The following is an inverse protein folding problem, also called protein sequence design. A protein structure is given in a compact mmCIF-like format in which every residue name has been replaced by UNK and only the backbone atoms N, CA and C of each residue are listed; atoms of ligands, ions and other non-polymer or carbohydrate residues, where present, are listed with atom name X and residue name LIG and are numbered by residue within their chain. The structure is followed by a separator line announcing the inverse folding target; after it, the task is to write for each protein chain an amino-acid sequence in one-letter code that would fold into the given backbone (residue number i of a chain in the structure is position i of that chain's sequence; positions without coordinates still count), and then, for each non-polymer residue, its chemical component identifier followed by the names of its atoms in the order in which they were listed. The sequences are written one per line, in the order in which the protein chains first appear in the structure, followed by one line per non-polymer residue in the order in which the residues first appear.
data_IF_651494212584
#
_entry.id   IF_651494212584
#
_cell.length_a   1.000
_cell.length_b   1.000
_cell.length_c   1.000
_cell.angle_alpha   90.00
_cell.angle_beta   90.00
_cell.angle_gamma   90.00
#
_symmetry.space_group_name_H-M   'P 1'
#
loop_
_entity.id
_entity.type
_entity.pdbx_description
1 polymer ?
#
# COMPACT_ATOMS: atom_id res chain seq x y z
N UNK A 1 -15.22 50.72 -49.66
CA UNK A 1 -15.04 49.66 -48.57
C UNK A 1 -14.39 48.23 -49.66
N UNK A 2 -13.43 48.24 -49.93
CA UNK A 2 -12.64 47.24 -50.76
C UNK A 2 -12.89 45.91 -50.55
N UNK A 3 -13.04 44.91 -51.91
CA UNK A 3 -13.13 43.69 -51.45
C UNK A 3 -12.40 42.35 -50.86
N UNK A 4 -11.19 43.26 -50.53
CA UNK A 4 -10.02 42.84 -49.71
C UNK A 4 -10.11 42.73 -48.26
N UNK A 5 -10.72 43.90 -47.86
CA UNK A 5 -11.27 43.84 -46.37
C UNK A 5 -12.11 43.16 -46.00
N UNK A 6 -13.33 42.34 -46.49
CA UNK A 6 -14.02 41.60 -46.31
C UNK A 6 -13.42 40.01 -46.50
N UNK A 7 -12.67 40.07 -47.46
CA UNK A 7 -11.57 37.92 -46.92
C UNK A 7 -11.33 38.66 -46.02
N UNK A 8 -10.45 39.60 -45.56
CA UNK A 8 -9.59 39.82 -44.31
C UNK A 8 -10.32 39.56 -43.31
N UNK A 9 -11.92 39.92 -43.34
CA UNK A 9 -12.91 39.92 -42.50
C UNK A 9 -13.01 38.46 -42.16
N UNK A 10 -13.39 37.74 -42.94
CA UNK A 10 -13.93 36.56 -43.08
C UNK A 10 -12.93 35.54 -42.55
N UNK A 11 -11.62 35.61 -42.98
CA UNK A 11 -10.51 34.82 -42.95
C UNK A 11 -10.36 35.40 -41.15
N UNK A 12 -10.29 36.11 -40.80
CA UNK A 12 -10.10 36.78 -39.26
C UNK A 12 -11.29 35.73 -37.99
N UNK A 13 -12.58 35.81 -38.82
CA UNK A 13 -13.72 35.51 -38.01
C UNK A 13 -13.12 33.45 -38.32
N UNK A 14 -13.16 33.01 -39.40
CA UNK A 14 -12.58 31.30 -39.34
C UNK A 14 -11.60 31.39 -38.20
N UNK A 15 -10.30 31.90 -38.38
CA UNK A 15 -9.61 32.03 -37.12
C UNK A 15 -10.02 31.99 -35.61
N UNK A 16 -10.99 33.29 -35.44
CA UNK A 16 -11.72 32.85 -34.28
C UNK A 16 -12.20 31.47 -33.95
N UNK A 17 -13.11 31.23 -34.94
CA UNK A 17 -13.90 29.83 -34.62
C UNK A 17 -12.84 28.73 -34.51
N UNK A 18 -11.98 28.68 -34.89
CA UNK A 18 -11.16 27.08 -35.04
C UNK A 18 -10.40 27.60 -33.52
N UNK A 19 -10.06 28.55 -33.07
CA UNK A 19 -9.69 28.88 -31.97
C UNK A 19 -10.49 28.80 -30.66
N UNK A 20 -11.57 29.49 -30.56
CA UNK A 20 -12.65 29.04 -30.05
C UNK A 20 -13.07 27.55 -29.62
N UNK A 21 -13.21 26.59 -30.95
CA UNK A 21 -13.19 25.11 -30.96
C UNK A 21 -12.23 24.43 -30.15
N UNK A 22 -10.88 25.09 -30.43
CA UNK A 22 -10.03 24.53 -29.14
C UNK A 22 -9.81 24.80 -27.77
N UNK A 23 -10.49 25.98 -27.56
CA UNK A 23 -10.40 26.51 -26.05
C UNK A 23 -11.60 25.85 -25.25
N UNK A 24 -12.28 25.67 -26.11
CA UNK A 24 -13.40 24.75 -25.88
C UNK A 24 -13.08 23.19 -25.50
N UNK A 25 -12.45 22.75 -26.70
CA UNK A 25 -11.57 21.52 -25.73
C UNK A 25 -11.29 21.67 -24.57
N UNK A 26 -10.01 22.56 -24.36
CA UNK A 26 -8.85 22.65 -23.53
C UNK A 26 -9.69 23.00 -22.12
N UNK A 27 -10.88 23.75 -21.81
CA UNK A 27 -11.78 24.11 -20.76
C UNK A 27 -12.30 22.16 -20.23
N UNK A 28 -12.69 21.97 -21.30
CA UNK A 28 -13.20 20.47 -20.70
C UNK A 28 -11.98 19.61 -19.94
N UNK A 29 -10.77 19.25 -20.70
CA UNK A 29 -9.98 19.18 -19.98
C UNK A 29 -8.89 19.22 -19.21
N UNK A 30 -8.58 20.70 -18.83
CA UNK A 30 -7.60 21.17 -18.07
C UNK A 30 -8.43 20.95 -16.83
N UNK A 31 -9.32 21.14 -16.39
CA UNK A 31 -10.03 20.94 -15.18
C UNK A 31 -10.18 19.08 -14.94
N UNK A 32 -10.27 18.37 -15.54
CA UNK A 32 -10.48 17.07 -15.27
C UNK A 32 -8.83 16.66 -15.32
N UNK A 33 -7.77 16.86 -15.70
CA UNK A 33 -6.62 17.00 -15.18
C UNK A 33 -6.33 17.54 -14.42
N UNK A 34 -6.58 18.70 -13.86
CA UNK A 34 -6.10 18.97 -12.53
C UNK A 34 -6.84 18.46 -10.92
N UNK A 35 -8.31 17.80 -11.33
CA UNK A 35 -8.51 17.08 -10.67
C UNK A 35 -8.61 15.94 -10.20
N UNK A 36 -7.98 15.37 -11.18
CA UNK A 36 -7.05 13.83 -11.28
C UNK A 36 -5.69 13.73 -10.30
N UNK A 37 -4.72 14.93 -10.44
CA UNK A 37 -3.93 15.44 -9.97
C UNK A 37 -3.87 15.68 -8.78
N UNK A 38 -5.41 16.48 -7.91
CA UNK A 38 -5.80 16.95 -6.89
C UNK A 38 -5.88 15.55 -5.87
N UNK A 39 -6.48 14.75 -6.46
CA UNK A 39 -7.03 13.14 -5.89
C UNK A 39 -5.75 12.20 -5.75
N UNK A 40 -5.10 12.45 -6.19
CA UNK A 40 -3.59 11.70 -6.27
C UNK A 40 -3.03 12.49 -5.32
N UNK A 41 -2.55 13.74 -5.16
CA UNK A 41 -2.15 14.41 -3.78
C UNK A 41 -2.97 13.87 -2.45
N UNK A 42 -3.99 14.07 -2.36
CA UNK A 42 -5.04 13.88 -1.66
C UNK A 42 -4.87 12.19 -1.10
N UNK A 43 -4.64 11.12 -2.04
CA UNK A 43 -4.57 10.10 -2.00
C UNK A 43 -3.25 9.54 -0.95
N UNK A 44 -2.37 10.18 -1.93
CA UNK A 44 -0.61 9.93 -1.48
C UNK A 44 -0.33 10.72 0.31
N UNK A 45 -1.10 11.76 0.25
CA UNK A 45 -1.01 12.43 1.41
C UNK A 45 -1.56 11.65 2.63
N UNK A 46 -2.91 11.01 2.43
CA UNK A 46 -3.70 10.23 3.35
C UNK A 46 -2.67 9.07 3.96
N UNK A 47 -2.26 8.29 2.77
CA UNK A 47 -1.24 7.45 2.99
C UNK A 47 0.39 7.32 3.69
N UNK A 48 0.63 8.77 3.60
CA UNK A 48 1.95 9.21 4.36
C UNK A 48 1.28 9.59 5.65
N UNK A 49 -0.08 10.14 6.02
CA UNK A 49 -0.74 10.31 7.54
C UNK A 49 -0.75 8.94 8.01
N UNK A 50 -1.10 8.14 7.26
CA UNK A 50 -1.27 6.39 7.50
C UNK A 50 -0.06 6.04 8.22
N UNK A 51 1.51 5.69 6.98
CA UNK A 51 2.08 5.71 7.74
C UNK A 51 2.99 6.28 8.63
N UNK A 52 2.57 7.46 8.84
CA UNK A 52 3.35 7.82 10.08
C UNK A 52 2.62 7.65 11.56
N UNK A 53 0.95 7.38 11.38
CA UNK A 53 0.24 7.34 12.46
C UNK A 53 0.78 5.32 13.07
N UNK A 54 0.88 4.43 12.00
CA UNK A 54 1.16 3.35 12.00
C UNK A 54 2.30 3.21 12.83
N UNK A 55 3.35 3.48 12.24
CA UNK A 55 5.13 3.76 12.92
C UNK A 55 5.16 4.54 14.35
N UNK A 56 4.24 5.32 14.88
CA UNK A 56 4.04 5.86 16.09
C UNK A 56 3.34 4.79 16.77
N UNK A 57 2.39 4.07 16.37
CA UNK A 57 1.54 2.91 16.69
C UNK A 57 2.68 1.83 17.39
N UNK A 58 3.72 1.06 16.22
CA UNK A 58 4.72 0.33 16.61
C UNK A 58 5.86 1.01 17.58
N UNK A 59 5.97 2.32 17.68
CA UNK A 59 6.96 2.13 18.68
C UNK A 59 6.16 2.77 19.50
N UNK A 60 5.40 2.68 19.88
CA UNK A 60 4.41 2.42 21.65
C UNK A 60 4.63 1.05 21.92
N UNK A 61 4.30 0.72 21.08
CA UNK A 61 4.24 -1.05 21.27
C UNK A 61 5.60 -1.73 21.82
N UNK A 62 6.96 -1.02 21.03
CA UNK A 62 7.94 -1.16 21.30
C UNK A 62 8.73 -0.92 22.89
N UNK A 63 8.49 0.53 22.91
CA UNK A 63 8.98 1.26 24.08
C UNK A 63 7.82 1.41 25.30
N UNK A 64 6.86 1.52 25.04
CA UNK A 64 5.40 1.82 25.99
C UNK A 64 4.97 3.52 25.65
N UNK A 65 5.62 3.80 25.31
CA UNK A 65 5.46 5.98 24.98
C UNK A 65 5.41 6.17 23.25
N UNK A 66 4.61 6.95 22.96
CA UNK A 66 4.88 7.54 21.20
C UNK A 66 6.03 8.60 21.61
N UNK A 67 6.55 8.78 20.51
CA UNK A 67 8.21 10.04 19.98
C UNK A 67 7.45 11.18 19.91
N UNK A 68 8.06 12.00 20.30
CA UNK A 68 8.33 13.10 19.92
C UNK A 68 8.31 13.76 18.62
N UNK A 69 9.32 12.83 18.19
CA UNK A 69 10.39 12.64 16.89
C UNK A 69 10.27 11.77 16.25
N UNK A 70 9.33 11.76 14.83
CA UNK A 70 9.08 10.68 13.95
C UNK A 70 10.34 9.94 13.29
N UNK A 71 11.34 10.84 12.79
CA UNK A 71 12.23 10.02 12.59
C UNK A 71 13.24 9.25 13.39
N UNK A 72 12.96 9.58 14.62
CA UNK A 72 13.35 8.46 15.64
C UNK A 72 12.74 7.32 16.01
N UNK A 73 11.00 7.90 15.68
CA UNK A 73 10.67 6.66 15.92
C UNK A 73 10.66 5.53 14.85
N UNK A 74 10.60 6.33 13.29
CA UNK A 74 10.22 5.41 12.59
C UNK A 74 11.99 4.48 12.66
N UNK A 75 13.17 5.11 12.97
CA UNK A 75 14.14 4.49 13.05
C UNK A 75 14.66 3.26 14.16
N UNK A 76 13.81 3.26 15.57
CA UNK A 76 13.49 2.27 16.08
C UNK A 76 13.12 1.02 15.82
N UNK A 77 11.93 1.32 14.97
CA UNK A 77 11.01 0.44 14.67
C UNK A 77 11.71 -0.56 13.57
N UNK A 78 12.01 0.13 12.60
CA UNK A 78 12.76 -0.15 11.07
C UNK A 78 14.07 -0.93 11.73
N UNK A 79 14.89 -0.67 12.76
CA UNK A 79 15.85 -1.15 13.33
C UNK A 79 15.43 -2.87 14.37
N UNK A 80 14.23 -2.54 14.66
CA UNK A 80 13.49 -3.75 15.97
C UNK A 80 13.24 -4.52 14.66
N UNK A 81 13.04 -4.16 13.53
CA UNK A 81 12.12 -5.28 12.79
C UNK A 81 13.61 -5.74 11.74
N UNK A 82 14.91 -5.34 11.08
CA UNK A 82 16.28 -5.40 10.72
C UNK A 82 16.47 -6.59 11.65
N UNK A 83 16.52 -6.52 13.12
CA UNK A 83 17.06 -6.93 14.05
C UNK A 83 16.51 -8.36 14.44
N UNK A 84 14.95 -8.33 13.89
CA UNK A 84 14.10 -9.70 13.88
C UNK A 84 14.08 -10.32 12.77
N UNK A 85 14.46 -10.09 11.33
CA UNK A 85 14.71 -10.69 10.40
C UNK A 85 16.49 -11.61 10.45
N UNK A 86 17.16 -10.61 10.88
CA UNK A 86 18.18 -11.22 11.19
C UNK A 86 18.48 -12.34 12.17
N UNK A 87 17.89 -12.41 13.18
CA UNK A 87 17.91 -13.38 14.10
C UNK A 87 16.12 -13.64 14.60
N UNK A 88 15.59 -14.84 14.25
CA UNK A 88 14.50 -15.24 14.64
C UNK A 88 14.25 -15.38 16.26
N UNK A 89 14.97 -15.52 17.04
CA UNK A 89 15.10 -15.57 18.51
C UNK A 89 15.10 -13.94 19.07
N UNK A 90 15.38 -12.56 18.37
CA UNK A 90 15.20 -11.84 19.12
C UNK A 90 14.34 -11.06 19.03
N UNK A 91 13.51 -11.44 20.27
CA UNK A 91 12.59 -11.44 20.54
C UNK A 91 12.30 -11.10 22.38
N UNK A 92 11.53 -10.42 23.04
CA UNK A 92 11.25 -10.23 24.17
C UNK A 92 11.58 -8.95 24.72
N UNK A 93 12.21 -8.93 25.91
CA UNK A 93 12.93 -7.38 26.18
C UNK A 93 14.56 -7.73 25.89
N UNK A 94 15.02 -6.38 24.97
CA UNK A 94 16.25 -6.39 23.92
C UNK A 94 16.25 -4.47 24.30
N UNK A 95 17.55 -4.50 23.92
CA UNK A 95 18.71 -3.28 23.88
C UNK A 95 19.11 -2.99 22.14
N UNK A 96 18.52 -1.90 21.69
CA UNK A 96 19.34 -1.52 20.63
C UNK A 96 19.94 -0.02 20.71
N UNK A 97 20.75 -0.23 20.17
CA UNK A 97 21.75 1.52 20.36
C UNK A 97 21.85 1.66 18.86
N UNK A 98 20.91 2.79 18.74
CA UNK A 98 20.81 4.39 17.92
C UNK A 98 21.45 5.36 18.04
N UNK A 99 21.78 5.67 16.94
CA UNK A 99 22.06 7.57 17.25
C UNK A 99 23.54 7.55 18.51
N UNK A 100 23.70 6.41 19.37
CA UNK A 100 25.05 6.30 20.45
C UNK A 100 23.95 6.59 22.17
N UNK A 101 22.15 6.30 21.78
CA UNK A 101 21.67 6.13 22.87
C UNK A 101 21.20 4.62 22.86
N UNK A 102 20.68 4.17 23.55
CA UNK A 102 20.55 2.97 24.17
C UNK A 102 18.52 2.95 24.47
N UNK A 103 18.03 1.68 23.46
CA UNK A 103 16.54 1.39 23.27
C UNK A 103 16.50 0.49 24.09
N UNK A 104 15.73 0.37 25.29
CA UNK A 104 15.03 -0.52 25.87
C UNK A 104 13.21 -1.21 24.47
N UNK A 105 13.80 -2.41 24.11
CA UNK A 105 12.49 -2.41 23.41
C UNK A 105 11.54 -3.93 23.81
N UNK A 106 10.57 -4.11 23.57
CA UNK A 106 9.87 -5.42 24.19
C UNK A 106 9.33 -5.59 22.74
N UNK A 107 9.80 -7.01 21.98
CA UNK A 107 9.31 -7.33 20.74
C UNK A 107 9.06 -8.48 20.91
N UNK A 108 7.60 -8.58 20.52
CA UNK A 108 6.53 -9.89 20.44
C UNK A 108 7.00 -10.60 19.06
N UNK A 109 6.20 -11.84 19.25
CA UNK A 109 6.38 -12.92 18.10
C UNK A 109 5.95 -12.31 17.11
N UNK A 110 4.56 -11.57 17.16
CA UNK A 110 3.62 -11.45 16.36
C UNK A 110 4.67 -10.15 15.31
N UNK A 111 5.50 -9.62 15.66
CA UNK A 111 5.70 -7.90 15.74
C UNK A 111 6.20 -7.93 14.20
N UNK A 112 7.31 -9.37 13.55
CA UNK A 112 7.11 -8.63 12.48
C UNK A 112 6.42 -9.25 11.18
N UNK A 113 4.96 -10.11 11.71
CA UNK A 113 4.20 -10.48 10.85
C UNK A 113 3.27 -9.02 10.69
N UNK A 114 3.28 -8.11 11.77
CA UNK A 114 2.01 -7.46 11.81
C UNK A 114 2.89 -6.13 10.90
N UNK A 115 3.67 -5.86 11.03
CA UNK A 115 4.22 -4.88 10.32
C UNK A 115 4.78 -5.22 8.85
N UNK A 116 5.01 -6.60 8.35
CA UNK A 116 4.91 -6.59 7.09
C UNK A 116 3.46 -6.78 6.45
N UNK A 117 2.36 -6.90 7.50
CA UNK A 117 1.04 -6.61 6.97
C UNK A 117 0.74 -4.86 7.16
N UNK A 118 0.97 -4.15 8.12
CA UNK A 118 0.43 -2.72 8.33
C UNK A 118 1.80 -2.08 7.31
N UNK A 119 2.47 -2.51 6.93
CA UNK A 119 3.17 -2.08 5.57
C UNK A 119 3.07 -2.02 4.37
N UNK A 120 2.85 -3.51 4.20
CA UNK A 120 3.65 -4.28 3.24
C UNK A 120 1.97 -4.22 1.99
N UNK A 121 2.27 -4.00 0.51
CA UNK A 121 1.12 -4.14 -0.22
C UNK A 121 0.88 -5.26 -0.76
N UNK A 122 -0.61 -5.25 -0.63
CA UNK A 122 -1.13 -7.27 -1.34
C UNK A 122 -0.85 -6.82 -2.50
N UNK A 123 0.04 -8.03 -2.74
CA UNK A 123 0.50 -8.21 -4.18
C UNK A 123 0.21 -9.90 -4.77
N UNK A 124 0.13 -9.96 -6.13
CA UNK A 124 0.22 -11.68 -6.35
C UNK A 124 1.53 -12.20 -7.34
N UNK A 125 1.72 -13.08 -7.07
CA UNK A 125 2.54 -13.57 -8.12
C UNK A 125 2.16 -14.86 -8.59
N UNK A 126 2.69 -14.73 -10.01
CA UNK A 126 1.98 -16.39 -10.71
C UNK A 126 3.39 -17.66 -10.57
N UNK A 127 3.17 -18.25 -10.16
CA UNK A 127 4.59 -18.76 -9.87
C UNK A 127 4.32 -20.50 -10.58
N UNK A 128 5.80 -20.97 -11.16
CA UNK A 128 5.48 -22.16 -12.24
C UNK A 128 5.58 -23.12 -11.04
N UNK A 129 4.75 -24.08 -10.99
CA UNK A 129 4.70 -25.26 -9.28
C UNK A 129 4.97 -26.42 -10.14
N UNK A 130 6.31 -27.17 -10.33
CA UNK A 130 6.73 -28.42 -10.80
C UNK A 130 6.24 -29.31 -9.38
N UNK A 131 4.52 -29.84 -10.27
CA UNK A 131 3.97 -30.92 -8.83
C UNK A 131 3.82 -32.00 -10.02
N UNK A 132 3.81 -33.30 -9.25
CA UNK A 132 3.44 -34.66 -9.47
C UNK A 132 2.32 -35.36 -9.32
N UNK A 133 1.62 -35.64 -10.44
CA UNK A 133 0.02 -36.57 -10.60
C UNK A 133 0.11 -37.70 -10.39
N UNK A 134 -0.12 -38.56 -9.20
CA UNK A 134 -0.27 -39.92 -9.39
C UNK A 134 -1.63 -40.29 -9.30
N UNK A 135 -1.56 -41.24 -10.37
CA UNK A 135 -2.84 -42.30 -10.90
C UNK A 135 -2.94 -43.40 -9.85
N UNK A 136 -3.96 -43.26 -8.93
CA UNK A 136 -4.25 -44.65 -8.09
C UNK A 136 -5.78 -45.27 -8.31
N UNK A 137 -5.60 -46.70 -7.94
CA UNK A 137 -7.03 -47.24 -7.77
C UNK A 137 -6.92 -47.63 -6.16
N UNK A 138 -8.53 -47.20 -6.28
CA UNK A 138 -9.08 -47.79 -4.95
C UNK A 138 -10.70 -47.87 -4.88
N UNK A 139 -11.16 -49.08 -3.98
CA UNK A 139 -11.83 -49.38 -4.51
C UNK A 139 -13.37 -48.76 -4.16
N UNK A 140 -14.34 -48.36 -4.90
CA UNK A 140 -15.51 -47.90 -4.59
C UNK A 140 -16.78 -48.46 -4.59
N UNK A 141 -16.74 -48.11 -2.88
CA UNK A 141 -18.13 -48.76 -2.28
C UNK A 141 -19.04 -48.72 -2.97
N UNK A 142 -19.69 -47.63 -3.83
CA UNK A 142 -20.75 -47.34 -4.32
C UNK A 142 -21.19 -47.91 -5.42
N UNK A 143 -20.17 -48.35 -5.94
CA UNK A 143 -19.89 -48.82 -7.44
C UNK A 143 -19.68 -50.45 -7.19
N UNK A 144 -19.05 -50.95 -6.61
CA UNK A 144 -18.92 -52.16 -6.10
C UNK A 144 -17.90 -52.65 -6.85
N UNK A 145 -16.76 -51.81 -7.40
CA UNK A 145 -15.64 -51.89 -8.05
C UNK A 145 -14.24 -51.22 -8.05
N UNK A 146 -13.43 -51.82 -8.82
CA UNK A 146 -12.09 -50.88 -8.49
C UNK A 146 -12.44 -49.62 -9.75
N UNK A 147 -12.03 -48.28 -8.82
CA UNK A 147 -12.02 -47.31 -9.89
C UNK A 147 -10.43 -46.81 -9.71
N UNK A 148 -10.24 -45.54 -11.03
CA UNK A 148 -8.72 -44.98 -11.18
C UNK A 148 -9.35 -43.49 -10.94
N UNK A 149 -8.20 -43.06 -9.92
CA UNK A 149 -8.30 -41.48 -9.34
C UNK A 149 -7.31 -40.82 -9.47
N UNK A 150 -6.76 -39.52 -10.15
CA UNK A 150 -5.59 -38.54 -10.01
C UNK A 150 -5.38 -38.02 -8.55
N UNK A 151 -4.40 -38.13 -7.96
CA UNK A 151 -4.10 -37.27 -6.77
C UNK A 151 -3.00 -36.16 -6.41
N UNK A 152 -2.27 -35.66 -5.82
CA UNK A 152 -1.03 -35.10 -5.97
C UNK A 152 -0.19 -36.20 -5.16
N UNK A 153 1.02 -35.95 -5.31
CA UNK A 153 2.00 -36.61 -4.50
C UNK A 153 2.43 -36.60 -3.52
N UNK A 154 1.86 -35.30 -2.93
CA UNK A 154 1.92 -34.89 -1.40
C UNK A 154 0.61 -35.29 -0.47
N UNK A 155 -0.35 -35.66 -1.14
CA UNK A 155 -1.33 -36.40 -0.85
C UNK A 155 -1.13 -38.07 -0.73
N UNK A 156 -0.95 -38.67 -1.48
CA UNK A 156 -0.76 -40.16 -1.72
C UNK A 156 -0.46 -40.79 -0.26
N UNK A 157 0.59 -40.33 0.65
CA UNK A 157 0.37 -40.85 1.96
C UNK A 157 -0.85 -41.56 2.66
N UNK A 158 -1.55 -40.14 2.49
CA UNK A 158 -2.96 -39.96 3.24
C UNK A 158 -4.28 -40.96 1.99
N UNK A 159 -4.12 -41.25 1.44
CA UNK A 159 -5.05 -42.74 0.53
C UNK A 159 -4.19 -43.82 0.79
N UNK A 160 -2.67 -43.85 1.00
CA UNK A 160 -2.54 -45.13 0.98
C UNK A 160 -2.85 -45.83 2.19
N UNK A 161 -2.81 -44.83 3.70
CA UNK A 161 -3.52 -45.15 4.80
C UNK A 161 -5.03 -45.34 4.89
N UNK A 162 -6.04 -45.43 3.79
CA UNK A 162 -7.31 -45.75 3.39
C UNK A 162 -7.49 -47.59 2.89
N UNK A 163 -8.42 -48.25 4.20
CA UNK A 163 -8.30 -49.43 3.48
C UNK A 163 -9.20 -49.61 2.37
N UNK A 164 -9.80 -48.84 1.70
CA UNK A 164 -10.00 -48.86 -0.02
C UNK A 164 -8.81 -48.63 -1.42
N UNK A 165 -7.31 -48.41 -0.81
CA UNK A 165 -6.42 -48.20 -0.94
C UNK A 165 -5.89 -49.41 -2.14
N UNK A 166 -6.06 -50.04 -2.81
CA UNK A 166 -5.15 -51.22 -3.89
C UNK A 166 -3.92 -50.70 -4.47
N UNK A 167 -3.51 -50.12 -4.99
CA UNK A 167 -2.42 -49.95 -5.67
C UNK A 167 -1.89 -48.20 -6.50
N UNK A 168 -0.46 -47.95 -6.41
CA UNK A 168 -0.09 -46.75 -7.43
C UNK A 168 0.23 -47.66 -8.55
N UNK A 169 -0.38 -46.72 -9.51
CA UNK A 169 -0.20 -46.90 -10.95
C UNK A 169 0.99 -46.24 -12.11
N UNK A 170 0.73 -44.78 -11.80
CA UNK A 170 2.00 -44.40 -12.81
C UNK A 170 1.98 -42.75 -12.09
N UNK A 171 3.12 -41.68 -11.52
CA UNK A 171 3.37 -41.02 -11.74
C UNK A 171 4.09 -40.36 -12.55
N UNK A 172 3.48 -38.62 -12.89
CA UNK A 172 3.53 -38.02 -14.01
C UNK A 172 3.79 -36.38 -13.66
N UNK A 173 4.91 -35.90 -13.54
CA UNK A 173 5.17 -34.95 -13.76
C UNK A 173 4.33 -33.41 -14.32
N UNK A 174 3.45 -32.82 -13.53
CA UNK A 174 3.22 -31.94 -14.21
C UNK A 174 3.23 -29.95 -13.90
N UNK A 175 3.31 -29.38 -14.71
CA UNK A 175 3.78 -27.81 -14.58
C UNK A 175 2.15 -27.33 -14.27
N UNK A 176 1.79 -26.47 -13.32
CA UNK A 176 0.62 -25.86 -13.44
C UNK A 176 1.29 -24.42 -12.60
N UNK A 177 0.43 -23.19 -13.31
CA UNK A 177 0.41 -21.82 -12.68
C UNK A 177 -0.44 -21.80 -11.57
N UNK A 178 0.45 -21.54 -10.60
CA UNK A 178 -0.56 -20.74 -9.27
C UNK A 178 -0.68 -19.68 -8.82
N UNK A 179 -1.49 -19.04 -8.26
CA UNK A 179 -1.95 -17.47 -8.15
C UNK A 179 -1.42 -17.39 -6.72
N UNK A 180 -0.30 -16.68 -6.12
CA UNK A 180 -0.28 -16.56 -4.76
C UNK A 180 -0.07 -15.19 -4.14
N UNK A 181 -1.05 -15.49 -3.60
CA UNK A 181 -1.00 -13.87 -2.78
C UNK A 181 -0.02 -13.76 -1.75
N UNK A 182 0.83 -12.86 -1.64
CA UNK A 182 1.93 -12.51 -0.70
C UNK A 182 1.80 -10.95 -0.37
N UNK A 183 2.93 -10.05 0.80
CA UNK A 183 2.88 -8.73 1.20
C UNK A 183 3.86 -8.10 0.38
N UNK A 184 4.45 -7.58 -0.51
CA UNK A 184 5.11 -6.87 -1.22
C UNK A 184 5.49 -5.79 0.22
N UNK A 185 6.95 -5.98 1.07
CA UNK A 185 6.97 -5.41 1.92
C UNK A 185 7.60 -3.69 1.46
N UNK A 186 7.18 -3.24 2.40
CA UNK A 186 7.37 -1.82 2.16
C UNK A 186 7.94 -1.31 3.47
N UNK A 187 9.45 -0.39 3.54
CA UNK A 187 9.75 -0.24 4.66
C UNK A 187 9.45 1.62 4.88
N UNK A 188 8.92 2.26 5.83
CA UNK A 188 8.68 3.20 5.74
C UNK A 188 9.90 4.08 5.46
N UNK A 189 10.01 5.19 5.42
CA UNK A 189 11.44 6.26 5.31
C UNK A 189 10.79 7.55 5.41
N UNK A 190 11.74 8.35 5.22
CA UNK A 190 11.51 9.46 5.39
C UNK A 190 11.16 10.33 4.29
N UNK A 191 10.45 10.08 3.13
CA UNK A 191 9.63 10.53 1.87
C UNK A 191 8.03 10.93 2.82
N UNK A 192 7.81 9.64 3.29
CA UNK A 192 6.23 9.80 3.80
C UNK A 192 6.17 10.83 4.73
N UNK A 193 7.05 11.63 5.04
CA UNK A 193 6.78 12.76 6.15
C UNK A 193 6.38 13.97 6.08
N UNK A 194 6.83 14.49 4.44
CA UNK A 194 6.47 15.32 3.60
C UNK A 194 5.47 15.55 2.93
N UNK A 195 4.53 16.44 3.07
CA UNK A 195 2.88 16.42 2.28
C UNK A 195 3.45 16.67 0.99
N UNK A 196 2.95 16.33 0.29
CA UNK A 196 3.47 15.74 -1.67
C UNK A 196 2.94 16.83 -2.02
N UNK A 197 2.13 17.81 -1.67
CA UNK A 197 1.69 19.42 -2.10
C UNK A 197 2.29 20.13 -1.62
N UNK A 198 2.41 20.36 -0.60
CA UNK A 198 2.90 21.98 0.22
C UNK A 198 4.66 21.79 0.75
N UNK A 199 5.27 20.52 0.50
CA UNK A 199 6.13 20.33 0.91
C UNK A 199 6.76 20.44 2.10
N UNK A 200 5.41 21.28 2.86
CA UNK A 200 5.55 20.69 4.52
C UNK A 200 5.96 19.41 5.61
N UNK A 201 6.39 19.55 6.52
CA UNK A 201 6.32 18.31 7.69
C UNK A 201 5.08 17.99 7.84
N UNK A 202 3.87 16.80 8.12
CA UNK A 202 3.47 16.23 8.83
C UNK A 202 3.20 16.56 10.46
N UNK A 203 2.12 17.21 11.29
CA UNK A 203 1.67 17.73 12.23
C UNK A 203 1.43 16.69 12.95
N UNK A 204 2.71 16.09 13.97
CA UNK A 204 2.36 15.11 15.34
C UNK A 204 2.05 15.46 16.32
N UNK A 205 1.34 14.84 17.10
CA UNK A 205 0.79 15.62 18.06
C UNK A 205 0.68 14.33 18.96
N UNK A 206 1.28 14.15 20.63
CA UNK A 206 1.03 13.37 21.06
C UNK A 206 0.99 13.39 22.68
N UNK A 207 0.42 12.79 22.94
CA UNK A 207 -0.12 12.88 25.04
C UNK A 207 0.37 11.70 25.29
N UNK A 208 1.13 11.63 25.79
CA UNK A 208 2.20 10.24 26.32
C UNK A 208 1.37 9.95 27.89
N UNK A 209 0.32 10.79 28.37
CA UNK A 209 -0.59 10.63 29.84
C UNK A 209 -1.86 10.07 29.21
N UNK A 210 -2.37 10.39 28.24
CA UNK A 210 -3.26 9.91 27.83
C UNK A 210 -3.68 8.68 26.70
N UNK A 211 -1.93 8.23 26.52
CA UNK A 211 -2.19 7.78 25.35
C UNK A 211 -2.60 8.16 24.11
N UNK A 212 -2.33 9.22 23.48
CA UNK A 212 -3.56 10.05 22.59
C UNK A 212 -2.39 9.94 21.38
N UNK A 213 -2.09 9.97 20.05
CA UNK A 213 -1.65 10.37 19.23
C UNK A 213 -3.00 10.42 17.72
N UNK A 214 -2.06 12.00 17.55
CA UNK A 214 -2.74 12.79 16.30
C UNK A 214 -2.05 13.30 15.47
N UNK A 215 -2.24 12.92 14.00
CA UNK A 215 -1.39 13.44 12.87
C UNK A 215 -2.52 14.05 11.87
N UNK A 216 -1.78 15.12 11.79
CA UNK A 216 -2.55 16.37 11.03
C UNK A 216 -2.09 16.69 9.47
N UNK A 217 -2.53 16.74 8.69
CA UNK A 217 -1.86 17.62 7.06
C UNK A 217 -1.42 18.70 7.51
N UNK A 218 -0.67 19.08 6.98
CA UNK A 218 -0.18 21.10 7.20
C UNK A 218 -1.35 22.01 6.47
N UNK A 219 -1.64 21.15 5.29
CA UNK A 219 -2.66 21.84 4.89
C UNK A 219 -4.14 21.60 5.29
N UNK A 220 -4.74 22.94 5.88
CA UNK A 220 -6.45 23.23 6.75
C UNK A 220 -7.13 23.70 5.77
N UNK A 221 -8.25 24.39 6.17
CA UNK A 221 -9.21 24.85 5.65
C UNK A 221 -8.73 26.39 5.93
N UNK A 222 -8.27 26.46 6.94
CA UNK A 222 -7.78 28.43 7.69
C UNK A 222 -6.21 28.48 6.59
N UNK A 223 -5.28 27.69 6.48
CA UNK A 223 -4.71 27.47 5.39
C UNK A 223 -4.55 26.78 4.08
N UNK A 224 -5.32 27.12 3.07
CA UNK A 224 -5.48 25.94 2.23
C UNK A 224 -4.71 26.38 0.78
N UNK A 225 -4.16 25.28 0.25
CA UNK A 225 -2.61 25.21 -0.82
C UNK A 225 -3.90 25.94 -2.47
N UNK A 226 -2.81 26.60 -2.91
CA UNK A 226 -3.24 26.97 -4.43
C UNK A 226 -2.38 27.35 -5.02
N UNK A 227 -2.54 26.58 -6.16
CA UNK A 227 -1.56 27.06 -7.11
C UNK A 227 -1.96 27.07 -8.47
N UNK A 228 -1.52 28.66 -8.92
CA UNK A 228 -2.48 28.83 -10.33
C UNK A 228 -1.75 27.88 -12.04
N UNK A 229 -2.91 26.97 -12.33
CA UNK A 229 -2.46 26.19 -13.55
C UNK A 229 -3.38 26.83 -14.83
N UNK A 230 -2.59 26.57 -15.98
CA UNK A 230 -3.02 26.83 -17.17
C UNK A 230 -4.06 28.41 -17.33
N UNK A 231 -3.45 28.84 -17.22
CA UNK A 231 -3.88 30.71 -16.98
C UNK A 231 -5.26 31.03 -16.01
N UNK A 232 -6.07 29.95 -16.44
CA UNK A 232 -7.93 30.58 -15.49
C UNK A 232 -7.96 29.17 -14.28
N UNK A 233 -7.21 28.27 -14.59
CA UNK A 233 -7.64 27.18 -13.37
C UNK A 233 -6.61 27.49 -12.39
N UNK A 234 -7.07 26.15 -11.47
CA UNK A 234 -5.71 26.52 -10.39
C UNK A 234 -6.26 25.26 -9.41
N UNK A 235 -4.97 24.40 -9.24
CA UNK A 235 -4.66 23.03 -8.43
C UNK A 235 -5.14 23.91 -6.93
N UNK A 236 -6.06 23.29 -6.52
CA UNK A 236 -6.86 23.53 -4.79
C UNK A 236 -6.83 22.40 -3.78
N UNK A 237 -6.22 22.70 -2.91
CA UNK A 237 -6.65 21.27 -1.32
C UNK A 237 -6.67 22.62 -0.13
N UNK A 238 -8.09 21.92 0.24
CA UNK A 238 -8.56 22.68 1.05
C UNK A 238 -8.29 21.54 2.77
N UNK A 239 -7.19 20.76 2.81
CA UNK A 239 -6.82 19.95 3.86
C UNK A 239 -7.02 18.46 2.87
N UNK A 240 -5.96 17.36 3.32
CA UNK A 240 -5.97 16.41 3.13
C UNK A 240 -6.60 15.19 4.77
N UNK A 241 -6.95 15.92 5.69
CA UNK A 241 -7.33 15.52 7.04
C UNK A 241 -6.68 15.15 8.13
N UNK A 242 -7.29 14.24 9.37
CA UNK A 242 -6.48 14.44 10.49
C UNK A 242 -6.66 12.62 10.82
N UNK A 243 -5.88 11.75 11.19
CA UNK A 243 -5.96 10.76 12.16
C UNK A 243 -6.07 11.28 13.54
N UNK A 244 -6.98 10.90 14.12
CA UNK A 244 -7.07 11.44 15.91
C UNK A 244 -7.47 9.58 16.69
N UNK A 245 -6.72 9.29 17.27
CA UNK A 245 -6.54 8.28 18.05
C UNK A 245 -7.36 6.93 16.96
N UNK A 246 -6.61 6.72 15.93
CA UNK A 246 -7.46 5.95 14.82
C UNK A 246 -8.45 6.07 14.19
N UNK A 247 -9.33 6.93 14.25
CA UNK A 247 -10.25 7.72 13.80
C UNK A 247 -9.74 8.57 12.17
N UNK A 248 -10.08 7.97 11.48
CA UNK A 248 -9.65 9.03 10.07
C UNK A 248 -11.18 9.98 10.08
N UNK A 249 -10.57 11.13 9.77
CA UNK A 249 -11.36 12.19 9.14
C UNK A 249 -11.92 11.71 7.75
N UNK A 250 -11.73 11.15 6.76
CA UNK A 250 -12.12 11.07 5.72
C UNK A 250 -12.72 9.42 5.34
N UNK A 251 -13.10 8.43 6.59
CA UNK A 251 -13.53 7.38 6.44
C UNK A 251 -15.26 7.70 6.82
#
# INVERSE_FOLDING_TARGET
MSKIDQSKLSDLLELVMVIGFLFLIFVIYAPVSIWTEEKEYEKRSRFNMQNIYDVEMFYEQLTGTYSTNFYEAMTVVNSARDSLLGDSLYVGEKSLTLFGREYAVDINETFGFNYDTTFGFKSYRRDTILDTTVKIIMYSNELGRNDTSFTQKKYLKTYMEDPNFIEKLSEEPLLRVELVEYYKTFIPDSSTYICPLSEDSYIVKVDNENKKLKVVSPINRENPYKDPRFLIFSLKSNGHGEINDGNRSWD
#
